data_IF_875822960462
#
_entry.id   IF_875822960462
#
_cell.length_a   1.000
_cell.length_b   1.000
_cell.length_c   1.000
_cell.angle_alpha   90.00
_cell.angle_beta   90.00
_cell.angle_gamma   90.00
#
_symmetry.space_group_name_H-M   'P 1'
#
loop_
_entity.id
_entity.type
_entity.pdbx_description
1 polymer ?
#
# COMPACT_ATOMS: atom_id res chain seq x y z
N UNK A 1 -13.01 -4.45 45.18
CA UNK A 1 -12.06 -4.74 44.19
C UNK A 1 -12.01 -6.31 44.15
N UNK A 2 -12.45 -7.71 43.38
CA UNK A 2 -12.02 -8.67 43.95
C UNK A 2 -10.65 -9.12 44.03
N UNK A 3 -10.53 -9.80 45.15
CA UNK A 3 -9.15 -10.66 45.02
C UNK A 3 -8.43 -11.11 44.16
N UNK A 4 -7.37 -10.89 43.58
CA UNK A 4 -6.78 -11.45 42.75
C UNK A 4 -6.58 -13.13 42.57
N UNK A 5 -6.94 -13.91 44.04
CA UNK A 5 -7.02 -15.32 44.10
C UNK A 5 -8.15 -15.33 43.32
N UNK A 6 -9.70 -14.72 43.70
CA UNK A 6 -11.19 -15.06 43.36
C UNK A 6 -10.90 -14.99 41.64
N UNK A 7 -10.23 -13.83 41.13
CA UNK A 7 -9.83 -14.01 39.93
C UNK A 7 -9.47 -15.22 38.99
N UNK A 8 -8.65 -15.37 39.78
CA UNK A 8 -7.65 -17.14 39.10
C UNK A 8 -8.41 -18.01 39.25
N UNK A 9 -9.12 -18.45 40.45
CA UNK A 9 -10.16 -19.14 40.73
C UNK A 9 -11.24 -18.82 39.48
N UNK A 10 -12.02 -18.28 38.90
CA UNK A 10 -12.88 -17.80 38.37
C UNK A 10 -12.52 -18.26 36.97
N UNK A 11 -10.86 -17.44 36.56
CA UNK A 11 -10.36 -17.70 34.99
C UNK A 11 -10.06 -19.50 34.03
N UNK A 12 -9.87 -19.98 36.07
CA UNK A 12 -9.52 -21.78 35.95
C UNK A 12 -11.26 -22.50 35.32
N UNK A 13 -12.20 -22.15 36.60
CA UNK A 13 -13.37 -22.51 36.51
C UNK A 13 -14.21 -22.22 34.81
N UNK A 14 -14.01 -21.39 34.21
CA UNK A 14 -14.23 -20.69 32.99
C UNK A 14 -13.62 -21.51 32.05
N UNK A 15 -12.36 -21.74 31.84
CA UNK A 15 -11.33 -22.12 31.33
C UNK A 15 -11.82 -23.93 30.96
N UNK A 16 -11.86 -24.68 32.35
CA UNK A 16 -12.70 -25.90 32.40
C UNK A 16 -14.18 -25.59 31.32
N UNK A 17 -15.05 -25.11 31.70
CA UNK A 17 -16.25 -24.90 31.32
C UNK A 17 -16.06 -24.47 29.78
N UNK A 18 -15.60 -23.81 29.31
CA UNK A 18 -15.25 -24.03 27.76
C UNK A 18 -14.71 -24.79 27.06
N UNK A 19 -13.93 -25.68 27.75
CA UNK A 19 -13.03 -26.80 26.99
C UNK A 19 -13.94 -27.90 27.52
N UNK A 20 -14.95 -28.16 28.11
CA UNK A 20 -15.84 -29.20 28.29
C UNK A 20 -17.34 -28.89 27.52
N UNK A 21 -17.38 -28.11 26.62
CA UNK A 21 -18.16 -27.79 25.59
C UNK A 21 -18.13 -26.82 24.60
N UNK A 22 -17.03 -27.22 23.55
CA UNK A 22 -16.70 -26.12 22.82
C UNK A 22 -17.34 -25.69 22.04
N UNK A 23 -18.30 -27.01 21.30
CA UNK A 23 -19.03 -26.43 19.83
C UNK A 23 -20.41 -26.17 20.53
N UNK A 24 -20.77 -26.19 21.74
CA UNK A 24 -22.07 -25.03 22.18
C UNK A 24 -21.40 -23.82 22.45
N UNK A 25 -20.49 -23.18 22.73
CA UNK A 25 -19.81 -21.97 22.72
C UNK A 25 -19.59 -21.58 21.43
N UNK A 26 -18.82 -22.15 20.26
CA UNK A 26 -19.04 -21.88 18.96
C UNK A 26 -19.84 -21.64 18.77
N UNK A 27 -21.04 -22.22 18.60
CA UNK A 27 -21.84 -21.78 18.25
C UNK A 27 -23.11 -20.87 18.83
N UNK A 28 -22.93 -20.95 19.84
CA UNK A 28 -23.86 -19.32 20.60
C UNK A 28 -22.75 -18.16 20.07
N UNK A 29 -21.54 -18.54 20.22
CA UNK A 29 -20.49 -17.01 19.42
C UNK A 29 -21.14 -16.97 18.29
N UNK A 30 -21.47 -17.65 17.25
CA UNK A 30 -21.78 -17.67 15.58
C UNK A 30 -23.36 -16.90 15.62
N UNK A 31 -23.92 -17.50 16.55
CA UNK A 31 -25.75 -17.44 16.38
C UNK A 31 -25.45 -15.57 17.22
N UNK A 32 -24.90 -15.36 17.86
CA UNK A 32 -24.68 -13.94 18.44
C UNK A 32 -24.12 -13.18 17.38
N UNK A 33 -23.40 -13.41 16.76
CA UNK A 33 -22.42 -12.74 15.38
C UNK A 33 -23.29 -12.42 14.46
N UNK A 34 -24.33 -13.64 14.17
CA UNK A 34 -24.82 -13.79 12.76
C UNK A 34 -26.15 -12.45 13.38
N UNK A 35 -26.94 -12.64 14.70
CA UNK A 35 -27.75 -12.19 15.02
C UNK A 35 -27.75 -10.50 14.81
N UNK A 36 -25.98 -10.35 15.44
CA UNK A 36 -25.48 -8.92 15.76
C UNK A 36 -24.70 -8.51 15.06
N UNK A 37 -24.71 -8.87 13.65
CA UNK A 37 -23.46 -8.55 12.78
C UNK A 37 -23.43 -7.21 11.84
N UNK A 38 -24.39 -6.27 11.93
CA UNK A 38 -24.60 -4.75 11.91
C UNK A 38 -23.89 -4.02 12.89
N UNK A 39 -24.22 -4.41 14.35
CA UNK A 39 -23.92 -3.66 15.55
C UNK A 39 -22.53 -3.87 15.81
N UNK A 40 -22.04 -5.14 15.42
CA UNK A 40 -20.61 -5.55 15.73
C UNK A 40 -19.82 -4.56 14.66
N UNK A 41 -20.36 -4.53 13.55
CA UNK A 41 -19.29 -3.96 12.40
C UNK A 41 -19.54 -1.94 12.63
N UNK A 42 -20.49 -1.59 13.19
CA UNK A 42 -20.54 -0.09 13.45
C UNK A 42 -19.96 -0.18 14.89
N UNK A 43 -19.59 -0.76 15.64
CA UNK A 43 -18.98 -0.80 16.66
C UNK A 43 -17.51 -1.00 16.66
N UNK A 44 -17.68 -1.83 15.49
CA UNK A 44 -16.05 -1.75 14.88
C UNK A 44 -15.60 -0.24 14.23
N UNK A 45 -16.31 -0.02 13.32
CA UNK A 45 -16.54 1.26 12.93
C UNK A 45 -16.00 2.29 13.93
N UNK A 46 -16.96 2.73 14.66
CA UNK A 46 -17.10 3.85 15.49
C UNK A 46 -15.59 3.63 16.61
N UNK A 47 -15.12 2.13 17.40
CA UNK A 47 -14.04 2.04 17.67
C UNK A 47 -12.54 2.43 16.12
N UNK A 48 -12.52 1.72 15.72
CA UNK A 48 -11.39 2.09 14.60
C UNK A 48 -11.38 4.01 14.35
N UNK A 49 -12.61 4.73 14.18
CA UNK A 49 -12.95 6.19 13.99
C UNK A 49 -12.15 6.84 15.43
N UNK A 50 -12.56 6.32 16.56
CA UNK A 50 -12.04 6.77 18.11
C UNK A 50 -10.88 6.80 18.28
N UNK A 51 -10.21 5.85 17.63
CA UNK A 51 -8.79 4.62 18.39
C UNK A 51 -7.71 5.50 16.89
N UNK A 52 -8.44 6.38 15.67
CA UNK A 52 -7.89 6.56 14.33
C UNK A 52 -6.51 7.44 15.11
N UNK A 53 -6.51 8.05 15.31
CA UNK A 53 -5.21 8.51 15.72
C UNK A 53 -3.86 8.00 16.35
N UNK A 54 -4.59 7.68 17.59
CA UNK A 54 -3.61 6.98 18.49
C UNK A 54 -2.95 5.12 17.59
N UNK A 55 -3.59 5.21 16.78
CA UNK A 55 -3.32 3.73 15.77
C UNK A 55 -2.44 4.49 14.75
N UNK A 56 -2.57 6.07 14.45
CA UNK A 56 -1.89 6.25 13.25
C UNK A 56 -0.18 6.19 14.19
N UNK A 57 -0.54 7.09 15.04
CA UNK A 57 1.00 7.36 16.27
C UNK A 57 1.26 6.49 16.90
N UNK A 58 0.84 4.88 17.05
CA UNK A 58 1.44 3.68 17.36
C UNK A 58 1.91 3.18 15.95
N UNK A 59 1.67 3.60 14.74
CA UNK A 59 2.39 2.71 13.74
C UNK A 59 3.59 3.55 13.37
N UNK A 60 2.85 4.83 12.99
CA UNK A 60 4.23 5.82 13.22
C UNK A 60 5.38 5.21 13.90
N UNK A 61 5.34 5.04 15.52
CA UNK A 61 6.21 5.38 16.49
C UNK A 61 7.03 3.57 15.93
N UNK A 62 6.14 2.90 15.73
CA UNK A 62 6.56 1.64 14.97
C UNK A 62 7.38 1.78 13.54
N UNK A 63 6.60 2.33 12.55
CA UNK A 63 8.02 2.40 11.53
C UNK A 63 9.01 3.04 11.23
N UNK A 64 9.36 4.30 12.67
CA UNK A 64 10.40 4.75 12.69
C UNK A 64 11.40 3.57 13.75
N UNK A 65 11.06 3.46 14.98
CA UNK A 65 11.47 2.10 15.69
C UNK A 65 12.33 1.28 14.78
N UNK A 66 11.46 1.15 13.52
CA UNK A 66 11.88 -0.30 12.71
C UNK A 66 12.55 -0.10 11.74
N UNK A 67 12.57 1.03 11.16
CA UNK A 67 12.27 1.08 9.37
C UNK A 67 13.55 0.12 9.17
N UNK A 68 14.95 0.74 9.82
CA UNK A 68 16.11 -0.12 8.84
C UNK A 68 15.77 -2.23 8.95
N UNK A 69 14.84 -2.55 9.97
CA UNK A 69 14.95 -4.02 9.85
C UNK A 69 13.57 -4.28 8.84
N UNK A 70 12.58 -2.79 8.83
CA UNK A 70 11.67 -3.61 7.66
C UNK A 70 12.02 -3.14 5.89
N UNK A 71 13.23 -2.38 6.34
CA UNK A 71 13.55 -2.57 4.62
C UNK A 71 14.99 -3.58 4.61
N UNK A 72 15.66 -4.13 5.30
CA UNK A 72 16.38 -5.01 5.09
C UNK A 72 15.63 -6.19 4.97
N UNK A 73 14.51 -6.46 5.60
CA UNK A 73 13.48 -7.55 5.04
C UNK A 73 12.73 -7.61 3.62
N UNK A 74 12.30 -6.36 3.65
CA UNK A 74 11.86 -5.84 2.06
C UNK A 74 13.07 -6.56 0.99
N UNK A 75 14.29 -6.04 1.38
CA UNK A 75 15.51 -6.40 0.55
C UNK A 75 15.72 -7.93 0.21
N UNK A 76 15.61 -8.75 1.80
CA UNK A 76 15.82 -9.80 0.68
C UNK A 76 14.50 -10.74 0.88
N UNK A 77 13.42 -10.46 1.26
CA UNK A 77 12.24 -11.24 0.86
C UNK A 77 11.72 -10.68 -0.56
N UNK A 78 12.28 -9.14 -1.20
CA UNK A 78 11.22 -9.03 -2.42
C UNK A 78 11.60 -9.69 -3.53
N UNK A 79 13.19 -10.38 -3.63
CA UNK A 79 13.26 -11.22 -4.86
C UNK A 79 12.52 -12.79 -4.98
N UNK A 80 12.47 -13.35 -3.68
CA UNK A 80 11.81 -14.48 -3.48
C UNK A 80 10.32 -14.25 -3.68
N UNK A 81 9.57 -13.30 -3.67
CA UNK A 81 8.63 -13.34 -3.59
C UNK A 81 8.18 -12.85 -5.39
N UNK A 82 9.14 -11.96 -6.25
CA UNK A 82 9.09 -11.79 -7.62
C UNK A 82 9.45 -13.25 -8.22
N UNK A 83 10.86 -13.77 -7.51
CA UNK A 83 10.33 -15.40 -8.53
C UNK A 83 9.04 -16.18 -8.24
N UNK A 84 8.74 -16.12 -7.21
CA UNK A 84 7.67 -17.56 -6.95
C UNK A 84 6.23 -16.82 -7.21
N UNK A 85 6.16 -15.37 -7.89
CA UNK A 85 4.75 -14.41 -8.25
C UNK A 85 5.67 -13.84 -9.82
N UNK A 86 6.31 -14.86 -10.52
CA UNK A 86 6.82 -14.70 -12.56
C UNK A 86 5.39 -13.69 -13.03
N UNK A 87 4.53 -14.93 -13.19
CA UNK A 87 3.38 -14.70 -14.04
C UNK A 87 2.29 -13.32 -13.15
N UNK A 88 2.54 -12.73 -12.15
CA UNK A 88 1.65 -11.12 -11.86
C UNK A 88 2.88 -10.18 -11.86
N UNK A 89 4.31 -10.45 -12.07
CA UNK A 89 5.38 -9.56 -12.16
C UNK A 89 5.47 -9.28 -13.86
N UNK A 90 5.79 -10.08 -14.67
CA UNK A 90 5.19 -9.71 -16.08
C UNK A 90 3.71 -8.93 -16.40
N UNK A 91 2.37 -9.57 -15.83
CA UNK A 91 1.62 -8.99 -16.13
C UNK A 91 1.00 -7.56 -15.85
N UNK A 92 2.12 -7.09 -14.53
CA UNK A 92 1.91 -5.48 -14.36
C UNK A 92 3.10 -4.95 -15.09
N UNK A 93 4.17 -5.71 -15.91
CA UNK A 93 4.82 -4.48 -16.71
C UNK A 93 4.51 -4.51 -18.06
N UNK A 94 3.41 -5.70 -18.59
CA UNK A 94 2.59 -5.55 -19.81
C UNK A 94 1.60 -4.51 -19.60
N UNK A 95 0.64 -4.13 -18.41
CA UNK A 95 -0.38 -3.29 -18.11
C UNK A 95 0.21 -2.24 -18.25
N UNK A 96 1.60 -1.80 -17.66
CA UNK A 96 1.97 -0.48 -17.87
C UNK A 96 2.72 -0.06 -19.41
N UNK A 97 3.60 -1.24 -19.63
CA UNK A 97 3.42 -0.43 -21.34
C UNK A 97 2.78 -0.29 -22.32
N UNK A 98 1.12 -1.67 -22.28
CA UNK A 98 0.20 -1.16 -22.82
C UNK A 98 -0.70 0.15 -22.37
N UNK A 99 -0.99 0.23 -21.39
CA UNK A 99 -1.39 1.94 -21.13
C UNK A 99 0.08 2.91 -21.43
N UNK A 100 1.30 3.20 -21.53
CA UNK A 100 2.05 3.98 -22.43
C UNK A 100 1.70 3.82 -23.74
N UNK A 101 1.51 2.65 -24.72
CA UNK A 101 1.01 2.36 -26.05
C UNK A 101 -0.02 3.15 -25.99
N UNK A 102 -1.04 3.15 -25.39
CA UNK A 102 -2.22 3.44 -25.33
C UNK A 102 -2.40 4.89 -25.33
N UNK A 103 -1.07 5.46 -24.45
CA UNK A 103 -1.00 7.24 -23.98
C UNK A 103 0.04 7.89 -24.99
N UNK A 104 0.36 7.04 -26.41
CA UNK A 104 1.02 7.75 -27.08
C UNK A 104 0.71 7.61 -28.47
N UNK A 105 0.32 9.02 -28.98
CA UNK A 105 -0.55 9.27 -29.79
C UNK A 105 0.42 9.21 -31.43
N UNK A 106 -0.44 8.95 -32.57
CA UNK A 106 0.58 8.82 -33.83
C UNK A 106 1.20 9.97 -33.92
N UNK A 107 1.04 11.24 -33.62
CA UNK A 107 1.79 12.47 -33.65
C UNK A 107 2.98 13.03 -32.55
N UNK A 108 3.45 11.75 -31.51
CA UNK A 108 4.15 12.02 -30.77
C UNK A 108 5.39 11.82 -32.04
N UNK A 109 6.40 12.73 -31.31
CA UNK A 109 7.99 12.49 -31.56
C UNK A 109 8.45 11.72 -30.38
N UNK A 110 9.16 10.94 -31.38
CA UNK A 110 9.49 9.80 -30.62
C UNK A 110 10.96 9.95 -30.08
N UNK A 111 11.47 11.20 -30.79
CA UNK A 111 13.50 11.51 -31.13
C UNK A 111 12.76 12.39 -29.90
N UNK A 112 12.33 13.44 -29.43
CA UNK A 112 11.98 13.93 -28.28
C UNK A 112 12.30 13.26 -26.81
N UNK A 113 11.21 12.29 -27.07
CA UNK A 113 10.88 11.26 -26.00
C UNK A 113 12.39 11.16 -25.24
N UNK A 114 12.79 10.38 -26.52
CA UNK A 114 14.28 9.59 -25.85
C UNK A 114 15.08 10.58 -25.58
N UNK A 115 15.13 11.76 -26.21
CA UNK A 115 16.35 12.94 -25.37
C UNK A 115 15.87 12.58 -24.28
N UNK A 116 14.76 13.12 -23.94
CA UNK A 116 14.39 13.02 -22.41
C UNK A 116 14.70 11.93 -21.89
N UNK A 117 15.15 10.39 -21.86
CA UNK A 117 15.13 9.37 -21.55
C UNK A 117 16.60 8.97 -21.58
N UNK A 118 17.34 9.33 -22.12
CA UNK A 118 18.68 10.03 -22.27
C UNK A 118 19.23 10.75 -21.62
N UNK A 119 18.76 12.12 -21.22
CA UNK A 119 19.12 13.49 -20.13
C UNK A 119 18.67 12.72 -18.70
N UNK A 120 17.83 11.80 -18.43
CA UNK A 120 17.83 11.21 -17.21
C UNK A 120 18.55 10.82 -17.07
N UNK A 121 19.33 9.06 -17.64
CA UNK A 121 20.50 9.18 -17.47
C UNK A 121 22.14 10.02 -17.09
N UNK A 122 22.16 10.59 -17.99
CA UNK A 122 22.92 11.66 -17.96
C UNK A 122 22.81 12.68 -16.43
N UNK A 123 21.59 13.08 -16.43
CA UNK A 123 21.64 13.77 -14.78
C UNK A 123 21.67 12.75 -13.76
N UNK A 124 21.33 11.59 -13.84
CA UNK A 124 21.57 10.59 -12.59
C UNK A 124 23.17 10.19 -12.66
N UNK A 125 23.62 10.02 -13.67
CA UNK A 125 25.27 10.22 -13.87
C UNK A 125 25.81 11.13 -13.21
N UNK A 126 25.47 12.48 -13.25
CA UNK A 126 26.29 13.71 -12.63
C UNK A 126 25.92 13.91 -11.09
N UNK A 127 24.45 13.38 -11.02
CA UNK A 127 24.03 13.77 -9.61
C UNK A 127 24.66 12.81 -8.56
N UNK A 128 24.47 11.42 -9.35
CA UNK A 128 24.69 10.52 -8.31
C UNK A 128 23.69 9.74 -7.36
N UNK A 129 22.16 10.31 -7.77
CA UNK A 129 21.30 10.24 -7.25
C UNK A 129 20.18 9.46 -8.71
N UNK A 130 19.54 8.66 -8.08
CA UNK A 130 18.68 7.81 -9.18
C UNK A 130 17.39 8.78 -9.91
N UNK A 131 17.08 8.93 -10.79
CA UNK A 131 16.27 9.80 -11.67
C UNK A 131 15.16 8.93 -12.52
N UNK A 132 13.80 9.79 -12.32
CA UNK A 132 12.80 8.72 -13.48
C UNK A 132 12.84 9.74 -14.09
N UNK A 133 11.99 9.39 -15.40
CA UNK A 133 11.51 10.10 -16.53
C UNK A 133 9.56 9.99 -16.03
N UNK A 134 9.27 10.59 -15.24
CA UNK A 134 7.86 11.26 -14.66
C UNK A 134 6.86 11.64 -15.48
N UNK A 135 5.21 11.51 -15.93
CA UNK A 135 4.32 11.97 -16.50
C UNK A 135 4.14 13.17 -15.64
N UNK A 136 3.69 14.45 -15.89
CA UNK A 136 3.35 15.49 -15.45
C UNK A 136 1.85 15.49 -15.07
N UNK A 137 1.32 15.00 -16.33
CA UNK A 137 -0.38 14.93 -15.87
C UNK A 137 -0.23 13.02 -15.62
N UNK A 138 -0.85 12.51 -14.95
CA UNK A 138 -0.65 10.94 -14.85
C UNK A 138 -1.54 9.98 -16.45
N UNK A 139 -0.28 9.64 -16.79
CA UNK A 139 -1.50 8.45 -17.77
C UNK A 139 -2.57 7.69 -17.28
N UNK A 140 -2.37 7.34 -15.79
CA UNK A 140 -3.69 6.26 -15.28
C UNK A 140 -3.95 7.15 -13.75
N UNK A 141 -4.50 8.06 -14.11
CA UNK A 141 -5.44 8.75 -13.03
C UNK A 141 -6.61 8.24 -13.00
N UNK A 142 -7.13 8.53 -11.69
CA UNK A 142 -8.52 8.38 -11.71
C UNK A 142 -9.56 9.59 -12.21
N UNK A 143 -9.24 10.57 -12.21
CA UNK A 143 -9.71 11.63 -12.90
C UNK A 143 -9.64 12.05 -14.08
N UNK A 144 -8.18 12.14 -14.51
CA UNK A 144 -7.39 12.61 -15.92
C UNK A 144 -6.69 11.71 -16.00
N UNK A 145 -6.26 11.53 -17.18
CA UNK A 145 -5.50 10.53 -18.24
C UNK A 145 -4.62 11.43 -18.78
N UNK A 146 -3.30 11.53 -18.87
CA UNK A 146 -2.10 12.38 -19.73
C UNK A 146 -1.39 11.62 -20.86
N UNK A 147 -1.33 12.13 -21.32
CA UNK A 147 -0.30 11.58 -23.40
C UNK A 147 0.52 10.81 -22.85
N UNK A 148 1.48 10.28 -23.26
CA UNK A 148 2.72 9.83 -23.50
C UNK A 148 3.44 10.46 -24.63
N UNK A 149 3.89 11.86 -24.13
CA UNK A 149 4.56 13.11 -25.09
C UNK A 149 5.50 13.57 -25.05
N UNK A 150 6.70 14.66 -25.08
CA UNK A 150 7.76 14.92 -24.71
C UNK A 150 7.00 16.07 -23.68
N UNK A 151 5.97 16.79 -24.10
CA UNK A 151 6.03 17.68 -23.49
C UNK A 151 4.92 17.47 -21.88
N UNK A 152 4.55 16.32 -21.76
CA UNK A 152 4.38 15.57 -20.61
C UNK A 152 4.72 14.38 -19.64
N UNK A 153 5.96 14.99 -20.64
CA UNK A 153 7.30 14.40 -19.32
C UNK A 153 8.62 14.94 -18.72
N UNK A 154 8.57 14.64 -17.99
CA UNK A 154 9.90 15.36 -16.54
C UNK A 154 11.12 14.62 -16.12
N UNK A 155 11.94 14.84 -15.98
CA UNK A 155 13.20 13.94 -14.63
C UNK A 155 12.97 14.77 -13.79
N UNK A 156 12.85 13.75 -12.69
CA UNK A 156 12.70 13.91 -11.44
C UNK A 156 13.46 12.82 -10.59
N UNK A 157 13.73 13.15 -9.26
CA UNK A 157 14.68 12.33 -8.63
C UNK A 157 13.42 11.04 -8.26
N UNK A 158 14.02 9.83 -8.45
CA UNK A 158 13.41 8.52 -8.16
C UNK A 158 12.38 8.39 -7.15
N UNK A 159 12.79 8.58 -6.14
CA UNK A 159 11.70 9.36 -4.56
C UNK A 159 11.21 9.89 -4.44
N UNK A 160 11.07 10.88 -5.25
CA UNK A 160 9.90 12.20 -5.38
C UNK A 160 9.00 11.77 -6.13
N UNK A 161 9.12 11.20 -7.54
CA UNK A 161 8.33 10.17 -8.50
C UNK A 161 7.28 9.66 -7.54
N UNK A 162 8.28 8.76 -7.58
CA UNK A 162 7.21 7.70 -6.24
C UNK A 162 6.54 8.37 -5.38
N UNK A 163 6.73 9.35 -4.39
CA UNK A 163 6.09 10.19 -3.49
C UNK A 163 4.92 10.84 -4.82
N UNK A 164 5.02 11.46 -5.85
CA UNK A 164 4.25 12.03 -6.40
C UNK A 164 3.21 10.96 -6.84
N UNK A 165 3.67 9.89 -7.42
CA UNK A 165 2.17 9.15 -8.37
C UNK A 165 1.42 9.66 -8.82
N UNK A 166 0.45 9.47 -9.02
CA UNK A 166 -1.12 10.05 -9.90
C UNK A 166 -1.55 10.64 -8.75
N UNK A 167 -0.85 11.54 -7.54
CA UNK A 167 -1.25 12.13 -6.49
C UNK A 167 -1.40 13.78 -7.12
N UNK A 168 -0.74 14.01 -8.39
CA UNK A 168 -0.50 15.85 -8.14
C UNK A 168 -0.38 15.95 -9.46
N UNK A 169 -0.70 16.21 -10.36
CA UNK A 169 -0.44 17.23 -11.46
C UNK A 169 -1.04 18.80 -11.69
N UNK A 170 -0.72 19.71 -12.61
CA UNK A 170 -0.73 21.25 -12.31
C UNK A 170 -2.21 20.99 -12.73
N UNK A 171 -3.09 22.30 -12.12
CA UNK A 171 -4.52 22.17 -12.04
C UNK A 171 -5.12 21.25 -10.96
N UNK A 172 -4.81 20.07 -10.67
CA UNK A 172 -6.00 19.36 -9.86
C UNK A 172 -6.75 19.84 -8.99
N UNK A 173 -8.15 19.13 -8.80
CA UNK A 173 -9.29 20.05 -8.22
C UNK A 173 -8.76 19.80 -7.03
#
# INVERSE_FOLDING_TARGET
>A
MSSPQVQEIQRRSNAKRYAANPDKFKARSKAWYDANRERAADYHKAYRARKREERRAYFRAYYERNAECLKARARQLGPIWAAKNVAKVRARAMRRIAAARRATPPWADHDAINAIYSGCVEIERETGISHHVDHIVPLQGKTVCGLHVAANLQIMPGAENQSKGARYWPDMP
#
